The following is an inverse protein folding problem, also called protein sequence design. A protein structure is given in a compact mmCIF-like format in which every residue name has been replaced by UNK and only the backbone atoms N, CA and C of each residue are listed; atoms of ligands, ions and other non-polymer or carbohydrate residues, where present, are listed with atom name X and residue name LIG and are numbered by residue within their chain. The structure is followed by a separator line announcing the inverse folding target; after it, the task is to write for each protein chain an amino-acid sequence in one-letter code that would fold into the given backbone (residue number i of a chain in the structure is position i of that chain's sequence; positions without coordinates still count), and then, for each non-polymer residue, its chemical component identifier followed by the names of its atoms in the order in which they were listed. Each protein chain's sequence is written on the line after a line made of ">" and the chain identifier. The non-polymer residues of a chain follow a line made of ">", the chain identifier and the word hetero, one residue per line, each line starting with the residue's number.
data_IF_607903698543
#
_entry.id   IF_607903698543
#
_cell.length_a   1.000
_cell.length_b   1.000
_cell.length_c   1.000
_cell.angle_alpha   90.00
_cell.angle_beta   90.00
_cell.angle_gamma   90.00
#
_symmetry.space_group_name_H-M   'P 1'
#
loop_
_entity.id
_entity.type
_entity.pdbx_description
1 polymer ?
#
# COMPACT_ATOMS: atom_id res chain seq x y z
N UNK A 1 -4.00 18.07 8.70
CA UNK A 1 -2.00 18.06 9.23
C UNK A 1 -1.84 19.82 8.55
N UNK A 2 -1.20 20.73 9.21
CA UNK A 2 -0.64 21.42 8.64
C UNK A 2 1.09 21.97 7.94
N UNK A 3 0.68 22.38 7.13
CA UNK A 3 1.76 22.67 6.13
C UNK A 3 2.14 24.14 6.47
N UNK A 4 3.83 24.17 6.81
CA UNK A 4 4.14 25.84 7.50
C UNK A 4 3.07 26.79 8.05
N UNK A 5 2.02 26.42 8.84
CA UNK A 5 1.29 27.34 9.30
C UNK A 5 0.37 27.80 8.97
N UNK A 6 -0.03 27.23 7.50
CA UNK A 6 -0.87 28.38 6.75
C UNK A 6 -1.63 27.22 5.87
N UNK A 7 -1.20 26.41 5.66
CA UNK A 7 -2.56 25.40 4.70
C UNK A 7 -2.76 23.85 5.64
N UNK A 8 -4.18 23.89 6.01
CA UNK A 8 -4.27 22.55 6.25
C UNK A 8 -5.17 21.96 5.44
N UNK A 9 -4.71 20.26 5.48
CA UNK A 9 -5.30 19.19 4.66
C UNK A 9 -5.95 18.54 5.83
N UNK A 10 -7.59 18.79 5.76
CA UNK A 10 -8.30 17.71 6.29
C UNK A 10 -7.78 16.34 5.69
N UNK A 11 -7.55 14.89 6.76
CA UNK A 11 -7.72 13.72 6.58
C UNK A 11 -8.88 13.24 6.90
N UNK A 12 -9.04 12.32 6.57
CA UNK A 12 -10.07 10.98 6.06
C UNK A 12 -9.51 10.07 6.93
N UNK A 13 -10.61 9.10 7.52
CA UNK A 13 -10.28 8.52 7.96
C UNK A 13 -10.78 7.07 7.10
N UNK A 14 -10.33 5.26 7.73
CA UNK A 14 -11.07 4.06 6.81
C UNK A 14 -12.10 4.02 6.53
N UNK A 15 -13.03 4.97 7.14
CA UNK A 15 -14.73 4.87 6.64
C UNK A 15 -14.87 5.41 5.26
N UNK A 16 -13.83 6.36 5.35
CA UNK A 16 -13.71 6.56 3.76
C UNK A 16 -13.67 6.08 2.91
N UNK A 17 -12.48 5.09 3.04
CA UNK A 17 -12.13 3.73 1.92
C UNK A 17 -13.29 2.75 1.65
N UNK A 18 -13.68 2.52 3.21
CA UNK A 18 -14.49 1.58 3.61
C UNK A 18 -15.85 1.49 2.19
N UNK A 19 -16.63 3.14 2.75
CA UNK A 19 -17.37 2.96 1.60
C UNK A 19 -17.44 3.14 0.41
N UNK A 20 -16.25 3.36 -0.23
CA UNK A 20 -15.68 3.30 -1.64
C UNK A 20 -15.59 1.61 -1.97
N UNK A 21 -14.68 0.93 -1.08
CA UNK A 21 -14.10 -0.47 -1.68
C UNK A 21 -15.40 -1.02 -1.79
N UNK A 22 -15.23 -1.98 -2.72
CA UNK A 22 -15.85 -3.76 -2.86
C UNK A 22 -15.58 -4.59 -1.99
N UNK A 23 -15.97 -6.14 -2.47
CA UNK A 23 -16.04 -7.31 -1.87
C UNK A 23 -14.22 -7.54 -2.15
N UNK A 24 -13.49 -7.58 -3.24
CA UNK A 24 -12.67 -7.87 -3.61
C UNK A 24 -11.49 -6.36 -3.54
N UNK A 25 -10.35 -6.66 -3.64
CA UNK A 25 -9.42 -5.47 -3.29
C UNK A 25 -8.16 -6.52 -4.24
N UNK A 26 -7.66 -5.71 -4.97
CA UNK A 26 -6.27 -6.31 -5.56
C UNK A 26 -5.43 -4.93 -5.09
N UNK A 27 -4.32 -5.23 -4.32
CA UNK A 27 -2.80 -4.40 -4.19
C UNK A 27 -1.95 -4.56 -4.91
N UNK A 28 -2.23 -3.79 -6.15
CA UNK A 28 -1.07 -3.51 -7.05
C UNK A 28 0.62 -2.67 -7.04
N UNK A 29 1.77 -3.46 -7.29
CA UNK A 29 2.86 -3.22 -6.74
C UNK A 29 3.67 -2.75 -8.42
N UNK A 30 4.60 -2.65 -8.04
CA UNK A 30 5.49 -1.85 -9.52
C UNK A 30 6.40 -3.41 -9.84
N UNK A 31 6.47 -4.39 -9.06
CA UNK A 31 6.95 -5.62 -10.30
C UNK A 31 7.00 -6.07 -11.33
N UNK A 32 7.93 -6.89 -12.00
CA UNK A 32 7.45 -7.03 -13.28
C UNK A 32 6.00 -7.82 -13.85
N UNK A 33 6.32 -8.89 -12.70
CA UNK A 33 4.61 -9.61 -12.43
C UNK A 33 3.66 -8.85 -12.80
N UNK A 34 3.54 -7.70 -13.03
CA UNK A 34 2.22 -7.05 -13.67
C UNK A 34 1.88 -6.60 -14.99
N UNK A 35 3.42 -6.96 -16.08
CA UNK A 35 3.55 -7.37 -17.40
C UNK A 35 2.43 -8.44 -17.55
N UNK A 36 1.64 -7.98 -18.55
CA UNK A 36 0.57 -8.36 -19.21
C UNK A 36 -0.81 -8.87 -18.49
N UNK A 37 -0.68 -8.63 -16.88
CA UNK A 37 -2.21 -8.84 -16.63
C UNK A 37 -3.15 -7.67 -17.13
N UNK A 38 -4.14 -8.39 -17.15
CA UNK A 38 -5.69 -7.57 -17.90
C UNK A 38 -6.06 -6.48 -16.90
N UNK A 39 -5.77 -5.42 -16.75
CA UNK A 39 -6.02 -4.36 -15.25
C UNK A 39 -7.89 -4.14 -15.72
N UNK A 40 -7.95 -3.87 -17.11
CA UNK A 40 -8.83 -2.65 -17.26
C UNK A 40 -10.46 -4.16 -17.01
N UNK A 41 -10.32 -5.27 -16.89
CA UNK A 41 -11.12 -6.74 -16.26
C UNK A 41 -11.74 -6.40 -15.16
N UNK A 42 -10.67 -5.32 -14.00
CA UNK A 42 -10.59 -5.38 -12.71
C UNK A 42 -12.02 -4.55 -12.39
N UNK A 43 -12.58 -5.11 -11.39
CA UNK A 43 -14.07 -4.06 -11.09
C UNK A 43 -13.56 -3.04 -10.70
N UNK A 44 -14.69 -2.00 -11.03
CA UNK A 44 -14.33 -0.66 -10.06
C UNK A 44 -14.23 -0.69 -8.68
N UNK A 45 -13.68 0.49 -8.22
CA UNK A 45 -12.62 0.65 -6.58
C UNK A 45 -12.27 -0.60 -6.00
N UNK A 46 -11.58 -1.46 -7.08
CA UNK A 46 -10.94 -2.93 -6.49
C UNK A 46 -9.59 -2.31 -6.40
N UNK A 47 -8.76 -1.97 -7.27
CA UNK A 47 -7.44 -1.59 -7.64
C UNK A 47 -6.89 -0.57 -6.08
N UNK A 48 -5.81 -1.31 -5.41
CA UNK A 48 -5.48 0.08 -4.31
C UNK A 48 -3.82 -0.01 -5.04
N UNK A 49 -3.29 1.24 -5.75
CA UNK A 49 -2.09 1.42 -6.39
C UNK A 49 -0.94 1.53 -5.69
N UNK A 50 0.41 1.04 -5.62
CA UNK A 50 1.23 1.33 -4.79
C UNK A 50 2.57 2.02 -5.39
N UNK A 51 3.42 2.73 -5.01
CA UNK A 51 4.07 3.91 -5.18
C UNK A 51 4.08 3.84 -6.55
N UNK A 52 5.06 3.30 -7.60
CA UNK A 52 5.37 3.39 -8.85
C UNK A 52 4.03 2.99 -9.98
N UNK A 53 3.07 2.03 -9.41
CA UNK A 53 2.12 1.09 -9.89
C UNK A 53 0.89 2.54 -10.63
N UNK A 54 1.28 3.61 -10.11
CA UNK A 54 0.48 4.92 -10.33
C UNK A 54 0.58 5.04 -12.28
N UNK A 55 1.42 4.76 -12.47
CA UNK A 55 1.39 4.76 -14.03
C UNK A 55 0.59 3.40 -14.67
N UNK A 56 -0.33 3.05 -13.86
CA UNK A 56 -0.49 1.83 -14.66
C UNK A 56 -2.51 2.75 -14.22
N UNK A 57 -2.97 3.63 -13.94
CA UNK A 57 -4.02 4.52 -13.59
C UNK A 57 -4.79 4.12 -14.43
N UNK A 58 -4.03 4.52 -15.65
CA UNK A 58 -4.83 4.91 -17.01
C UNK A 58 -5.48 3.62 -17.64
N UNK A 59 -4.65 2.32 -17.47
CA UNK A 59 -5.70 1.05 -17.73
C UNK A 59 -7.00 0.65 -16.61
N UNK A 60 -6.89 1.32 -15.76
CA UNK A 60 -7.62 0.97 -14.30
C UNK A 60 -8.75 1.99 -14.79
N UNK A 61 -10.21 1.00 -14.33
CA UNK A 61 -11.49 2.55 -14.90
C UNK A 61 -11.82 3.03 -13.82
N UNK A 62 -11.78 2.38 -12.90
CA UNK A 62 -11.82 3.42 -11.48
C UNK A 62 -11.02 2.79 -10.19
N UNK A 63 -10.00 3.44 -9.86
CA UNK A 63 -8.79 2.92 -8.93
C UNK A 63 -9.77 2.90 -7.27
N UNK A 64 -9.12 2.36 -6.48
CA UNK A 64 -9.96 2.58 -5.50
C UNK A 64 -9.12 3.11 -4.57
N UNK A 65 -7.98 3.37 -4.38
CA UNK A 65 -7.11 4.26 -3.79
C UNK A 65 -5.56 4.18 -4.33
N UNK A 66 -4.34 5.55 -4.12
CA UNK A 66 -3.14 5.09 -4.24
C UNK A 66 -2.35 5.21 -2.89
N UNK A 67 -1.24 4.41 -2.74
CA UNK A 67 -0.81 4.41 -1.56
C UNK A 67 0.82 4.73 -1.89
N UNK A 68 1.26 5.85 -1.36
CA UNK A 68 2.80 6.35 -1.56
C UNK A 68 2.93 6.70 0.01
N UNK A 69 4.42 5.56 0.20
CA UNK A 69 5.01 5.40 1.78
C UNK A 69 6.42 6.36 1.99
N UNK A 70 6.96 5.82 1.00
CA UNK A 70 8.54 6.40 0.41
C UNK A 70 8.66 8.06 0.17
N UNK A 71 8.82 8.88 0.82
CA UNK A 71 9.19 10.21 0.09
C UNK A 71 10.21 10.58 -0.74
N UNK A 72 11.08 9.27 -0.83
CA UNK A 72 12.12 8.90 -1.99
C UNK A 72 11.51 9.11 -3.13
N UNK A 73 10.32 8.40 -3.35
CA UNK A 73 9.73 7.99 -4.55
C UNK A 73 9.41 9.26 -4.84
N UNK A 74 8.64 10.41 -4.08
CA UNK A 74 8.46 11.69 -4.54
C UNK A 74 9.27 12.45 -4.91
N UNK A 75 10.28 12.69 -4.62
CA UNK A 75 11.76 13.32 -4.95
C UNK A 75 11.93 12.98 -6.26
N UNK A 76 12.21 11.53 -6.87
CA UNK A 76 12.81 10.43 -8.03
C UNK A 76 11.51 10.75 -9.79
N UNK A 77 10.09 10.52 -8.58
CA UNK A 77 8.85 10.48 -9.49
C UNK A 77 8.16 11.21 -9.72
N UNK A 78 8.33 12.77 -9.05
CA UNK A 78 7.52 13.48 -9.25
C UNK A 78 6.58 13.71 -10.12
N UNK A 79 7.39 13.96 -11.29
CA UNK A 79 6.55 13.88 -12.89
C UNK A 79 5.93 12.95 -13.14
N UNK A 80 6.22 12.47 -12.47
CA UNK A 80 5.35 10.78 -13.26
C UNK A 80 3.94 11.16 -11.91
N UNK A 81 3.90 11.68 -10.82
CA UNK A 81 2.96 11.75 -9.65
C UNK A 81 2.11 12.61 -10.69
N UNK A 82 2.42 14.02 -10.99
CA UNK A 82 1.71 14.82 -11.53
C UNK A 82 0.71 14.31 -12.65
N UNK A 83 1.79 13.57 -13.65
CA UNK A 83 1.10 13.14 -15.11
C UNK A 83 0.43 12.34 -14.71
N UNK A 84 0.31 11.70 -13.66
CA UNK A 84 -1.07 10.25 -13.57
C UNK A 84 -1.87 10.38 -12.35
N UNK A 85 -1.43 11.28 -11.48
CA UNK A 85 -2.23 11.67 -10.28
C UNK A 85 -3.36 12.84 -11.13
N UNK A 86 -4.09 12.92 -12.06
CA UNK A 86 -4.90 14.26 -12.61
C UNK A 86 -6.82 13.81 -11.83
N UNK A 87 -6.63 12.45 -11.56
CA UNK A 87 -8.36 12.36 -10.92
C UNK A 87 -8.48 12.51 -9.06
N UNK A 88 -8.64 13.53 -9.09
CA UNK A 88 -8.40 14.25 -7.92
C UNK A 88 -9.50 13.58 -6.91
N UNK A 89 -10.84 13.03 -7.13
CA UNK A 89 -12.03 12.10 -6.06
C UNK A 89 -11.18 10.82 -5.79
N UNK A 90 -9.95 10.29 -6.24
CA UNK A 90 -8.87 8.93 -6.03
C UNK A 90 -8.16 9.60 -4.90
N UNK A 91 -8.38 8.79 -3.64
CA UNK A 91 -7.94 8.89 -2.00
C UNK A 91 -6.77 8.27 -2.39
N UNK A 92 -6.14 9.12 -1.29
CA UNK A 92 -4.50 8.86 -1.50
C UNK A 92 -4.09 8.73 0.09
N UNK A 93 -3.49 7.51 0.19
CA UNK A 93 -3.11 7.18 1.48
C UNK A 93 -1.78 7.67 1.09
N UNK A 94 -1.12 8.41 2.62
CA UNK A 94 0.40 8.96 2.62
C UNK A 94 0.91 8.85 3.52
N UNK A 95 1.92 8.98 3.59
CA UNK A 95 2.84 8.99 5.01
C UNK A 95 3.19 10.60 5.12
N UNK A 96 3.77 10.95 6.33
CA UNK A 96 3.85 12.42 6.82
C UNK A 96 4.81 12.88 5.62
N UNK A 97 5.68 11.91 5.85
CA UNK A 97 7.17 12.60 4.70
C UNK A 97 6.95 13.12 3.25
N UNK A 98 6.01 12.03 2.98
CA UNK A 98 5.19 12.15 1.38
C UNK A 98 4.88 12.84 1.42
N UNK A 99 3.91 13.48 2.20
CA UNK A 99 2.73 14.58 2.26
C UNK A 99 3.63 15.68 2.58
N UNK A 100 4.84 16.14 2.89
CA UNK A 100 5.60 17.14 3.10
C UNK A 100 6.16 16.83 2.22
N UNK A 101 6.76 16.27 1.15
CA UNK A 101 7.75 16.13 -0.32
C UNK A 101 7.15 16.75 -1.23
N UNK A 102 5.43 16.11 -1.18
CA UNK A 102 4.66 16.67 -2.20
C UNK A 102 4.47 18.09 -2.00
N UNK A 103 4.36 19.13 -0.79
CA UNK A 103 4.10 20.07 -0.29
C UNK A 103 5.07 20.85 -0.84
N UNK A 104 6.50 20.10 -1.08
CA UNK A 104 7.75 21.52 -1.05
C UNK A 104 7.93 21.28 -2.41
N UNK A 105 7.37 20.42 -3.89
CA UNK A 105 6.81 20.58 -4.78
C UNK A 105 5.73 20.95 -5.51
N UNK A 106 4.95 20.42 -5.58
CA UNK A 106 3.43 21.06 -5.79
C UNK A 106 2.95 20.96 -4.83
N UNK A 107 1.90 21.90 -3.81
CA UNK A 107 1.13 22.10 -3.06
C UNK A 107 -0.16 21.66 -3.52
N UNK A 108 -0.43 21.93 -4.61
CA UNK A 108 -1.59 21.78 -5.52
C UNK A 108 -2.47 20.69 -5.69
N UNK A 109 -1.28 19.32 -5.84
CA UNK A 109 -1.13 18.15 -6.02
C UNK A 109 -2.10 17.46 -4.95
N UNK A 110 -2.38 17.93 -3.71
CA UNK A 110 -3.13 17.29 -2.59
C UNK A 110 -4.45 18.44 -2.30
N UNK A 111 -4.62 19.58 -3.06
CA UNK A 111 -5.53 20.05 -3.09
C UNK A 111 -6.58 19.48 -3.55
N UNK A 112 -8.27 20.00 -2.23
CA UNK A 112 -9.47 19.04 -2.67
C UNK A 112 -8.99 17.68 -3.12
N UNK A 113 -8.17 16.63 -2.47
CA UNK A 113 -8.44 15.51 -2.44
C UNK A 113 -8.60 14.86 -1.15
N UNK A 114 -8.93 13.59 -1.17
CA UNK A 114 -9.24 12.64 0.23
C UNK A 114 -8.29 11.94 0.44
N UNK A 115 -7.25 12.40 1.36
CA UNK A 115 -6.24 12.20 1.95
C UNK A 115 -6.43 10.69 3.18
N UNK A 116 -6.14 10.04 3.20
CA UNK A 116 -5.40 8.90 4.52
C UNK A 116 -4.33 8.98 5.11
N UNK A 117 -4.26 9.17 6.21
CA UNK A 117 -2.84 9.48 6.59
C UNK A 117 -2.34 8.29 6.69
N UNK A 118 -1.13 7.57 6.24
CA UNK A 118 0.17 6.35 7.08
C UNK A 118 0.74 6.43 7.39
N UNK A 119 0.40 5.96 9.04
CA UNK A 119 1.06 6.48 10.30
C UNK A 119 1.53 5.23 10.92
N UNK A 120 2.97 5.53 11.33
CA UNK A 120 3.52 3.86 11.97
C UNK A 120 3.11 4.74 13.09
N UNK A 121 2.50 3.39 13.05
CA UNK A 121 2.20 2.70 14.83
C UNK A 121 3.21 2.53 15.71
N UNK A 122 4.55 2.22 15.52
CA UNK A 122 5.44 2.47 16.52
C UNK A 122 5.95 3.53 16.83
N UNK A 123 5.95 4.38 15.77
CA UNK A 123 6.84 5.84 15.81
C UNK A 123 5.83 6.78 15.19
N UNK A 124 4.68 6.98 15.92
CA UNK A 124 3.85 7.84 15.22
C UNK A 124 4.11 9.10 15.07
N UNK A 125 3.76 9.79 14.19
CA UNK A 125 4.40 11.31 13.49
C UNK A 125 4.66 12.51 15.03
N UNK A 126 5.40 13.00 15.32
CA UNK A 126 5.25 14.11 16.39
C UNK A 126 5.57 13.59 18.08
N UNK A 127 5.40 12.08 17.93
CA UNK A 127 4.88 11.42 19.16
C UNK A 127 6.12 9.99 19.34
N UNK A 128 6.57 10.07 20.73
CA UNK A 128 7.72 9.05 21.34
C UNK A 128 7.68 7.68 20.45
N UNK A 129 8.64 7.01 20.25
CA UNK A 129 8.32 5.44 19.79
C UNK A 129 7.99 5.07 20.75
N UNK A 130 6.98 3.89 20.24
CA UNK A 130 6.19 3.16 21.15
C UNK A 130 6.96 2.03 21.10
N UNK A 131 7.40 1.37 22.61
CA UNK A 131 8.33 0.10 22.94
C UNK A 131 7.31 -1.25 22.74
N UNK A 132 7.34 -2.37 23.09
CA UNK A 132 7.08 -3.44 22.34
C UNK A 132 5.54 -3.63 23.78
N UNK A 133 6.08 -3.12 25.00
CA UNK A 133 4.77 -3.07 25.84
C UNK A 133 3.99 -2.25 25.68
N UNK A 134 3.80 -0.90 25.16
CA UNK A 134 3.02 0.00 24.56
C UNK A 134 1.86 -0.54 23.61
N UNK A 135 2.48 -1.42 22.69
CA UNK A 135 1.96 -1.55 21.15
C UNK A 135 1.20 -2.69 21.83
N UNK A 136 1.61 -3.86 22.67
CA UNK A 136 0.50 -5.23 23.59
C UNK A 136 -0.39 -4.72 24.01
N UNK A 137 -0.34 -3.37 24.42
CA UNK A 137 -1.87 -2.97 25.23
C UNK A 137 -3.08 -2.50 24.37
N UNK A 138 -2.81 -2.42 22.90
CA UNK A 138 -3.64 -2.18 22.23
C UNK A 138 -4.33 -3.60 22.09
N UNK A 139 -5.75 -3.72 21.86
CA UNK A 139 -6.37 -5.17 21.46
C UNK A 139 -6.68 -5.01 20.00
N UNK A 140 -6.31 -4.16 18.93
CA UNK A 140 -6.45 -3.98 17.55
C UNK A 140 -5.12 -4.51 17.24
N UNK A 141 -3.83 -4.82 17.92
CA UNK A 141 -2.11 -5.11 17.61
C UNK A 141 -2.37 -6.76 17.88
N UNK A 142 -1.85 -7.10 16.81
CA UNK A 142 -1.06 -8.24 16.99
C UNK A 142 0.80 -8.49 16.56
N UNK A 143 1.23 -8.54 17.61
CA UNK A 143 2.52 -9.12 17.29
C UNK A 143 2.93 -10.59 17.36
N UNK A 144 4.32 -10.62 16.65
CA UNK A 144 4.75 -12.14 16.54
C UNK A 144 6.23 -11.70 16.19
N UNK A 145 7.40 -12.23 17.25
CA UNK A 145 8.90 -11.74 16.83
C UNK A 145 9.52 -10.02 16.60
N UNK A 146 9.01 -9.83 15.67
CA UNK A 146 9.51 -8.73 14.67
C UNK A 146 8.70 -8.17 13.97
N UNK A 147 7.21 -9.03 13.74
CA UNK A 147 6.26 -8.41 13.05
C UNK A 147 5.05 -8.03 13.72
N UNK A 148 4.73 -7.48 13.06
CA UNK A 148 2.94 -6.79 13.66
C UNK A 148 2.18 -6.35 12.81
N UNK A 149 0.74 -6.25 13.19
CA UNK A 149 -0.32 -6.40 12.24
C UNK A 149 -1.27 -5.47 13.31
N UNK A 150 -1.80 -4.32 12.87
CA UNK A 150 -2.98 -3.12 13.58
C UNK A 150 -4.19 -3.78 12.76
N UNK A 151 -5.47 -4.06 13.05
CA UNK A 151 -6.38 -3.80 12.68
C UNK A 151 -7.53 -2.99 12.91
N UNK A 152 -6.45 -1.56 13.08
CA UNK A 152 -7.54 -0.20 13.24
C UNK A 152 -6.31 0.50 12.75
N UNK A 153 -6.28 1.04 11.17
CA UNK A 153 -5.56 2.01 10.22
C UNK A 153 -5.43 3.10 10.98
N UNK A 154 -6.38 3.33 11.79
CA UNK A 154 -6.71 5.12 11.98
C UNK A 154 -5.52 5.38 13.06
N UNK A 155 -5.23 4.39 13.97
CA UNK A 155 -4.63 4.43 15.05
C UNK A 155 -2.91 4.03 14.56
N UNK A 156 -2.87 3.77 13.59
CA UNK A 156 -1.74 3.45 12.54
C UNK A 156 -1.03 2.25 12.42
N UNK A 157 -0.57 1.98 11.61
CA UNK A 157 -0.18 0.57 11.00
C UNK A 157 1.32 0.47 11.01
N UNK A 158 1.43 -0.82 11.00
CA UNK A 158 2.86 -1.52 10.66
C UNK A 158 3.60 -1.44 9.17
N UNK A 159 5.09 -0.41 9.41
CA UNK A 159 5.16 -0.48 7.65
C UNK A 159 6.38 -1.69 7.52
N UNK A 160 6.93 -2.10 8.57
CA UNK A 160 7.58 -3.54 7.97
C UNK A 160 8.87 -3.28 6.91
N UNK A 161 9.13 -1.95 6.26
CA UNK A 161 9.85 -2.32 4.66
C UNK A 161 9.36 -2.14 3.72
N UNK A 162 7.78 -2.19 3.30
CA UNK A 162 7.21 -2.58 1.92
C UNK A 162 5.72 -1.32 2.51
N UNK A 163 5.68 -0.72 1.73
CA UNK A 163 3.94 -0.23 1.25
C UNK A 163 3.22 -1.09 1.34
N UNK A 164 3.31 -2.09 0.92
CA UNK A 164 2.13 -3.39 0.36
C UNK A 164 2.29 -3.99 2.19
N UNK A 165 2.61 -3.60 3.04
CA UNK A 165 2.45 -4.30 4.32
C UNK A 165 0.95 -3.13 4.44
N UNK A 166 1.65 -1.58 4.53
CA UNK A 166 0.79 -1.04 4.56
C UNK A 166 -1.07 -0.89 4.34
N UNK A 167 -0.75 -1.21 3.28
CA UNK A 167 -1.60 -0.88 2.20
C UNK A 167 -1.99 -2.54 2.43
N UNK A 168 -1.75 -3.77 2.99
CA UNK A 168 -2.92 -4.97 3.44
C UNK A 168 -3.33 -4.34 4.67
N UNK A 169 -3.16 -3.91 5.71
CA UNK A 169 -4.23 -3.29 6.82
C UNK A 169 -5.01 -2.47 6.50
N UNK A 170 -4.69 -1.49 5.25
CA UNK A 170 -5.46 -0.69 4.89
C UNK A 170 -7.10 -1.29 4.46
N UNK A 171 -6.55 -2.34 3.34
CA UNK A 171 -7.42 -3.17 3.22
C UNK A 171 -8.27 -4.20 3.64
N UNK A 172 -7.42 -4.81 4.91
CA UNK A 172 -8.66 -5.88 5.44
C UNK A 172 -8.93 -4.96 6.42
N UNK A 173 -8.80 -3.54 6.48
CA UNK A 173 -9.74 -2.49 7.57
C UNK A 173 -10.82 -2.03 6.96
N UNK A 174 -11.23 -2.69 5.40
CA UNK A 174 -12.42 -1.83 4.46
C UNK A 174 -13.53 -2.89 4.96
N UNK A 175 -13.12 -3.93 5.16
CA UNK A 175 -13.73 -5.13 5.10
C UNK A 175 -14.38 -6.10 4.29
N UNK A 176 -13.47 -5.59 3.18
CA UNK A 176 -12.86 -6.79 1.95
C UNK A 176 -12.85 -7.85 2.11
N UNK A 177 -13.80 -9.28 1.93
CA UNK A 177 -13.96 -10.43 1.59
C UNK A 177 -12.56 -11.13 0.81
N UNK A 178 -12.43 -10.64 0.04
CA UNK A 178 -10.90 -11.36 -0.84
C UNK A 178 -10.06 -9.90 -1.11
N UNK A 179 -8.75 -10.24 -0.80
CA UNK A 179 -8.05 -9.22 -0.95
C UNK A 179 -6.00 -10.09 -1.96
N UNK A 180 -6.05 -9.73 -2.93
CA UNK A 180 -4.78 -9.93 -4.06
C UNK A 180 -3.59 -8.97 -3.82
N UNK A 181 -2.72 -9.97 -4.22
CA UNK A 181 -1.06 -9.30 -4.25
C UNK A 181 -1.00 -9.23 -5.89
N UNK A 182 -0.65 -8.06 -6.72
CA UNK A 182 -0.06 -8.14 -8.01
C UNK A 182 1.00 -7.07 -8.42
N UNK A 183 1.68 -8.19 -8.98
CA UNK A 183 3.53 -6.73 -8.58
C UNK A 183 3.83 -7.24 -7.58
N UNK A 184 3.79 -7.26 -6.36
CA UNK A 184 4.39 -7.46 -5.28
C UNK A 184 5.14 -8.85 -5.20
N UNK A 185 6.08 -8.40 -5.82
CA UNK A 185 7.36 -9.92 -6.65
C UNK A 185 8.58 -9.96 -5.21
N UNK A 186 9.00 -9.15 -4.83
CA UNK A 186 9.96 -8.72 -3.73
C UNK A 186 11.34 -9.41 -3.93
N UNK A 187 10.99 -11.23 -4.00
CA UNK A 187 12.22 -11.61 -4.65
C UNK A 187 13.02 -11.35 -5.40
N UNK A 188 12.75 -10.36 -6.79
CA UNK A 188 13.16 -9.37 -7.76
C UNK A 188 13.39 -7.90 -7.67
N UNK A 189 13.93 -7.92 -6.46
CA UNK A 189 13.79 -6.38 -5.99
C UNK A 189 14.89 -5.58 -7.05
N UNK A 190 16.25 -6.40 -7.52
CA UNK A 190 16.99 -5.68 -8.17
C UNK A 190 17.06 -5.76 -9.48
N UNK A 191 15.85 -6.28 -9.81
CA UNK A 191 15.11 -6.22 -11.72
C UNK A 191 14.93 -4.66 -11.49
N UNK A 192 14.73 -4.19 -13.07
CA UNK A 192 14.03 -2.68 -13.06
C UNK A 192 12.38 -3.35 -13.29
N UNK A 193 11.61 -2.10 -12.17
CA UNK A 193 10.22 -2.36 -12.19
C UNK A 193 10.05 -2.09 -13.88
N UNK A 194 8.59 -2.63 -13.95
CA UNK A 194 7.84 -2.19 -15.32
C UNK A 194 8.05 -0.66 -16.12
N UNK A 195 7.89 0.07 -15.01
CA UNK A 195 8.02 2.04 -15.60
C UNK A 195 9.49 2.35 -15.64
N UNK A 196 10.80 1.71 -14.98
CA UNK A 196 12.15 1.65 -15.09
C UNK A 196 12.89 1.05 -16.63
N UNK A 197 13.87 1.93 -16.99
CA UNK A 197 14.52 1.58 -18.09
C UNK A 197 15.80 0.82 -17.67
N UNK A 198 16.44 -0.05 -17.98
CA UNK A 198 17.25 -0.92 -17.85
C UNK A 198 18.14 0.62 -17.84
N UNK A 199 19.90 0.26 -16.63
CA UNK A 199 20.85 1.18 -16.75
C UNK A 199 20.39 2.60 -15.88
N UNK A 200 18.81 2.90 -15.25
CA UNK A 200 19.09 3.82 -14.02
C UNK A 200 17.48 2.90 -13.64
N UNK A 201 18.02 2.03 -12.96
CA UNK A 201 17.10 1.16 -11.77
C UNK A 201 17.44 1.50 -10.29
N UNK A 202 16.60 2.09 -9.82
CA UNK A 202 16.80 2.52 -8.94
C UNK A 202 16.52 1.32 -7.50
N UNK A 203 17.88 1.56 -6.39
CA UNK A 203 17.69 0.95 -5.42
C UNK A 203 16.10 0.64 -4.55
N UNK A 204 16.00 -0.70 -4.35
CA UNK A 204 15.36 -0.81 -3.56
C UNK A 204 15.70 -1.57 -2.14
N UNK A 205 15.18 -1.17 -1.11
CA UNK A 205 15.57 -1.97 0.30
C UNK A 205 15.07 -3.10 0.44
N UNK A 206 14.30 -3.60 -0.60
CA UNK A 206 13.12 -4.77 -0.49
C UNK A 206 14.24 -6.17 -0.17
N UNK A 207 15.02 -6.24 -0.62
CA UNK A 207 16.22 -7.55 -0.78
C UNK A 207 16.87 -7.57 0.59
N UNK A 208 16.95 -6.34 1.20
CA UNK A 208 17.94 -6.53 2.57
C UNK A 208 16.79 -6.47 3.70
N UNK A 209 14.83 -6.67 3.35
CA UNK A 209 13.82 -6.83 3.98
C UNK A 209 12.87 -7.77 4.10
N UNK A 210 13.60 -8.47 2.66
CA UNK A 210 12.46 -9.64 2.36
C UNK A 210 11.93 -10.53 3.53
N UNK A 211 12.49 -11.23 4.71
CA UNK A 211 12.49 -11.68 5.50
C UNK A 211 11.56 -11.09 6.09
N UNK A 212 11.29 -9.70 6.31
CA UNK A 212 10.75 -9.01 7.06
C UNK A 212 9.68 -8.66 6.67
N UNK A 213 9.47 -8.61 5.37
CA UNK A 213 8.14 -8.24 4.51
C UNK A 213 7.29 -9.60 4.59
N UNK A 214 8.00 -10.85 4.66
CA UNK A 214 7.02 -11.99 4.72
C UNK A 214 6.63 -12.37 5.90
N UNK A 215 7.27 -12.06 7.13
CA UNK A 215 7.01 -12.36 8.22
C UNK A 215 5.70 -11.26 8.93
N UNK A 216 5.72 -9.92 8.24
CA UNK A 216 4.59 -9.01 8.54
C UNK A 216 3.40 -9.16 7.50
N UNK A 217 3.39 -9.76 6.39
CA UNK A 217 2.30 -10.47 5.51
C UNK A 217 2.20 -11.23 6.03
N UNK A 218 2.54 -12.65 6.29
CA UNK A 218 2.54 -13.78 6.79
C UNK A 218 1.47 -13.62 8.13
N UNK A 219 1.61 -12.79 8.90
CA UNK A 219 0.97 -12.41 10.17
C UNK A 219 -0.15 -11.54 10.14
N UNK A 220 -0.14 -10.90 8.94
CA UNK A 220 -1.21 -10.25 8.62
C UNK A 220 -2.02 -11.30 7.61
N UNK A 221 -1.74 -12.39 7.11
CA UNK A 221 -2.52 -13.83 6.46
C UNK A 221 -3.68 -14.41 7.62
N UNK A 222 -2.49 -14.75 8.79
CA UNK A 222 -3.98 -15.73 9.64
C UNK A 222 -4.49 -14.56 10.27
N UNK A 223 -4.57 -13.40 10.47
CA UNK A 223 -5.36 -12.05 10.88
C UNK A 223 -6.57 -12.15 9.70
N UNK A 224 -6.32 -11.91 8.27
CA UNK A 224 -7.09 -12.13 7.70
C UNK A 224 -7.97 -13.82 7.70
N UNK A 225 -7.49 -14.68 7.82
CA UNK A 225 -7.94 -16.36 8.26
C UNK A 225 -9.09 -15.85 8.86
N UNK A 226 -8.24 -15.21 10.34
CA UNK A 226 -9.16 -15.05 11.50
C UNK A 226 -10.55 -14.45 11.14
N UNK A 227 -10.44 -13.33 10.45
CA UNK A 227 -11.32 -12.56 9.61
C UNK A 227 -12.35 -13.04 8.93
N UNK A 228 -11.66 -14.59 7.99
CA UNK A 228 -12.88 -14.43 7.01
C UNK A 228 -12.29 -14.24 6.15
N UNK A 229 -11.33 -13.82 5.76
CA UNK A 229 -11.37 -12.74 4.86
C UNK A 229 -10.02 -13.48 3.90
N UNK A 230 -10.12 -13.89 2.47
CA UNK A 230 -9.29 -14.84 1.57
C UNK A 230 -8.02 -13.47 0.66
N UNK A 231 -6.87 -14.03 1.35
CA UNK A 231 -5.34 -13.67 0.37
C UNK A 231 -4.97 -14.37 -0.66
N UNK A 232 -4.89 -13.76 -1.91
CA UNK A 232 -4.42 -14.65 -2.84
C UNK A 232 -3.28 -13.60 -3.51
N UNK A 233 -2.24 -14.25 -4.48
CA UNK A 233 -1.23 -14.23 -5.18
C UNK A 233 -1.27 -14.07 -6.80
N UNK A 234 -1.18 -13.06 -7.07
CA UNK A 234 -1.64 -12.60 -9.05
C UNK A 234 0.08 -12.17 -9.19
N UNK A 235 0.80 -12.76 -8.41
CA UNK A 235 2.33 -12.65 -9.09
C UNK A 235 3.16 -14.32 -9.36
N UNK A 236 3.13 -14.31 -10.62
CA UNK A 236 3.62 -16.24 -11.11
C UNK A 236 5.07 -15.66 -10.56
N UNK A 237 6.07 -14.66 -9.84
CA UNK A 237 7.39 -14.51 -9.13
C UNK A 237 7.14 -14.46 -7.91
N UNK A 238 6.54 -14.14 -6.98
CA UNK A 238 6.82 -14.02 -5.57
C UNK A 238 7.32 -14.46 -4.41
N UNK A 239 7.61 -13.97 -3.80
CA UNK A 239 7.84 -14.44 -2.11
C UNK A 239 6.66 -15.01 -1.55
N UNK A 240 5.68 -14.37 -1.92
CA UNK A 240 4.60 -14.68 -1.23
C UNK A 240 4.64 -16.16 -0.62
N UNK A 241 4.72 -16.68 -1.92
CA UNK A 241 4.03 -18.33 -2.21
C UNK A 241 5.21 -18.87 -1.09
N UNK A 242 5.87 -18.78 -0.20
CA UNK A 242 6.92 -19.19 0.57
C UNK A 242 6.06 -19.25 1.96
N UNK A 243 5.04 -18.17 1.94
CA UNK A 243 4.29 -17.82 3.22
C UNK A 243 2.68 -18.50 2.84
N UNK A 244 2.47 -19.46 1.87
CA UNK A 244 1.44 -20.57 1.73
C UNK A 244 0.33 -19.25 1.36
N UNK A 245 0.68 -18.18 0.14
CA UNK A 245 0.23 -17.02 -0.56
C UNK A 245 -0.05 -17.82 -2.44
N UNK A 246 -0.04 -19.07 -2.30
CA UNK A 246 0.16 -19.64 -3.96
C UNK A 246 -0.25 -18.75 -4.78
N UNK A 247 0.32 -19.04 -6.04
CA UNK A 247 -0.38 -18.26 -7.26
C UNK A 247 -1.49 -18.43 -7.92
N UNK A 248 -2.47 -17.42 -8.54
CA UNK A 248 -3.75 -18.03 -9.16
C UNK A 248 -3.80 -16.86 -9.81
N UNK A 249 -4.17 -17.23 -11.15
CA UNK A 249 -4.56 -16.14 -12.14
C UNK A 249 -5.48 -14.85 -11.92
N UNK A 250 -5.38 -13.62 -12.43
CA UNK A 250 -6.06 -12.78 -11.98
C UNK A 250 -7.64 -12.57 -12.26
N UNK A 251 -7.91 -12.96 -13.32
CA UNK A 251 -9.36 -13.68 -13.64
C UNK A 251 -10.26 -14.91 -13.33
N UNK A 252 -9.49 -15.33 -12.32
CA UNK A 252 -10.30 -16.84 -11.61
C UNK A 252 -11.31 -16.20 -10.60
N UNK A 253 -12.25 -15.58 -10.50
CA UNK A 253 -13.30 -15.42 -10.26
C UNK A 253 -13.50 -16.47 -8.88
N UNK A 254 -13.22 -16.89 -7.63
CA UNK A 254 -13.52 -18.19 -6.94
C UNK A 254 -14.99 -18.08 -6.90
N UNK A 255 -15.99 -18.91 -7.86
CA UNK A 255 -17.06 -19.07 -7.56
C UNK A 255 -17.34 -19.75 -6.37
#
# INVERSE_FOLDING_TARGET
>A
VKFRGGIDFPLRDICSLSERAGERIVIIGSGPSVKGAELSSLPERSALLLNGAISLIGQIREPLAVAIEDERFVWRHFGLMRERMTRREVPLLLSPGVMRAICELDIDLLRDRPIILIDDIRKPYGLPRRDKAALTGFDFVVLEAEAGFSADPDQGVFQGGSVAISALQFALATGAREIGFLGVDITNANAPRFYEKEGNVAYSGIAGAEARILAHIGLARDAAEAMGVRLSNHSQVSALRSIGLDYRPLDQTVS
#
